data_IF_564088121158
#
_entry.id   IF_564088121158
#
_cell.length_a   1.000
_cell.length_b   1.000
_cell.length_c   1.000
_cell.angle_alpha   90.00
_cell.angle_beta   90.00
_cell.angle_gamma   90.00
#
_symmetry.space_group_name_H-M   'P 1'
#
loop_
_entity.id
_entity.type
_entity.pdbx_description
1 polymer ?
#
# COMPACT_ATOMS: atom_id res chain seq x y z
N UNK A 1 4.51 -9.52 -19.69
CA UNK A 1 5.50 -8.70 -18.95
C UNK A 1 4.64 -7.45 -17.73
N UNK A 2 5.30 -7.73 -16.85
CA UNK A 2 4.61 -6.77 -16.30
C UNK A 2 4.75 -5.21 -16.11
N UNK A 3 3.91 -4.57 -16.13
CA UNK A 3 3.68 -3.23 -16.80
C UNK A 3 3.74 -2.52 -15.25
N UNK A 4 5.04 -1.31 -15.49
CA UNK A 4 5.57 0.01 -13.62
C UNK A 4 4.27 -0.19 -13.49
N UNK A 5 3.32 0.71 -14.56
CA UNK A 5 2.43 1.69 -14.08
C UNK A 5 1.06 0.66 -13.84
N UNK A 6 0.65 -0.69 -13.57
CA UNK A 6 0.16 -1.22 -12.98
C UNK A 6 -0.22 -0.86 -11.25
N UNK A 7 -1.04 -0.77 -10.42
CA UNK A 7 -1.36 -0.49 -8.76
C UNK A 7 -0.77 -2.03 -8.40
N UNK A 8 -1.33 -3.44 -9.29
CA UNK A 8 -0.64 -4.47 -8.24
C UNK A 8 -0.39 -5.52 -9.34
N UNK A 9 0.55 -5.98 -9.17
CA UNK A 9 1.38 -6.98 -10.55
C UNK A 9 0.92 -8.22 -10.01
N UNK A 10 0.18 -8.95 -10.34
CA UNK A 10 -0.95 -10.17 -10.26
C UNK A 10 -0.15 -11.43 -10.75
N UNK A 11 0.72 -11.29 -11.19
CA UNK A 11 1.89 -12.32 -12.01
C UNK A 11 2.48 -12.62 -10.94
N UNK A 12 3.29 -11.22 -10.03
CA UNK A 12 4.13 -11.38 -8.80
C UNK A 12 3.46 -12.05 -7.66
N UNK A 13 2.14 -11.63 -7.60
CA UNK A 13 1.36 -12.27 -6.40
C UNK A 13 1.22 -14.02 -7.11
N UNK A 14 0.88 -14.15 -8.02
CA UNK A 14 0.87 -15.66 -8.39
C UNK A 14 1.74 -16.50 -8.10
N UNK A 15 3.44 -15.70 -7.91
CA UNK A 15 4.13 -16.66 -7.63
C UNK A 15 3.94 -17.35 -6.28
N UNK A 16 3.13 -16.51 -5.35
CA UNK A 16 3.33 -17.09 -4.04
C UNK A 16 2.14 -17.89 -3.51
N UNK A 17 1.47 -17.96 -4.92
CA UNK A 17 -0.40 -18.54 -4.86
C UNK A 17 -0.46 -19.56 -5.68
N UNK A 18 0.47 -19.66 -6.17
CA UNK A 18 0.31 -20.66 -7.96
C UNK A 18 -1.07 -20.40 -8.49
N UNK A 19 -1.59 -18.85 -8.36
CA UNK A 19 -2.48 -18.54 -9.41
C UNK A 19 -3.70 -18.70 -9.03
N UNK A 20 -3.94 -19.13 -7.73
CA UNK A 20 -5.37 -19.51 -7.05
C UNK A 20 -6.02 -18.32 -6.93
N UNK A 21 -7.22 -18.28 -7.86
CA UNK A 21 -7.72 -17.33 -7.93
C UNK A 21 -8.16 -16.81 -6.81
N UNK A 22 -9.28 -17.83 -6.02
CA UNK A 22 -9.67 -17.65 -4.71
C UNK A 22 -8.58 -16.53 -3.73
N UNK A 23 -7.66 -17.92 -3.38
CA UNK A 23 -6.64 -17.21 -2.84
C UNK A 23 -5.74 -15.70 -2.92
N UNK A 24 -5.94 -15.48 -4.18
CA UNK A 24 -5.34 -14.15 -4.51
C UNK A 24 -6.43 -13.19 -3.92
N UNK A 25 -7.70 -13.15 -4.63
CA UNK A 25 -9.04 -12.54 -4.10
C UNK A 25 -8.80 -12.27 -2.20
N UNK A 26 -8.69 -13.44 -1.12
CA UNK A 26 -8.80 -13.12 0.04
C UNK A 26 -7.58 -12.24 0.12
N UNK A 27 -6.35 -12.76 -0.33
CA UNK A 27 -5.20 -12.27 0.11
C UNK A 27 -5.37 -10.34 -0.52
N UNK A 28 -5.67 -9.68 -1.80
CA UNK A 28 -6.31 -8.70 -1.84
C UNK A 28 -7.03 -8.15 -1.28
N UNK A 29 -7.76 -8.83 -0.55
CA UNK A 29 -9.28 -8.20 0.52
C UNK A 29 -8.79 -7.74 1.65
N UNK A 30 -7.67 -9.05 2.45
CA UNK A 30 -7.23 -8.35 3.73
C UNK A 30 -6.04 -7.71 3.70
N UNK A 31 -5.37 -7.22 2.26
CA UNK A 31 -4.56 -5.85 2.50
C UNK A 31 -5.15 -4.91 2.05
N UNK A 32 -6.44 -4.77 1.41
CA UNK A 32 -7.43 -3.26 1.16
C UNK A 32 -7.52 -3.30 2.83
N UNK A 33 -7.98 -3.88 3.54
CA UNK A 33 -8.24 -3.73 4.43
C UNK A 33 -7.54 -2.75 5.64
N UNK A 34 -6.36 -3.61 5.84
CA UNK A 34 -5.15 -3.34 6.37
C UNK A 34 -5.10 -2.46 5.96
N UNK A 35 -4.11 -1.67 4.59
CA UNK A 35 -3.60 -0.53 4.05
C UNK A 35 -4.57 0.83 4.62
N UNK A 36 -6.01 0.59 4.73
CA UNK A 36 -6.90 1.61 5.19
C UNK A 36 -6.89 2.05 6.40
N UNK A 37 -6.60 0.91 7.40
CA UNK A 37 -6.27 1.07 8.87
C UNK A 37 -4.77 1.79 8.81
N UNK A 38 -4.12 1.50 8.03
CA UNK A 38 -2.17 2.16 8.17
C UNK A 38 -2.41 3.54 7.61
N UNK A 39 -3.31 3.66 6.46
CA UNK A 39 -3.29 5.25 5.78
C UNK A 39 -3.77 5.87 6.74
N UNK A 40 -5.17 5.40 7.68
CA UNK A 40 -5.96 6.23 8.46
C UNK A 40 -4.86 6.78 9.79
N UNK A 41 -4.22 5.73 10.22
CA UNK A 41 -3.04 5.52 11.02
C UNK A 41 -1.93 6.93 11.26
N UNK A 42 -1.35 7.20 9.48
CA UNK A 42 -0.53 7.93 9.09
C UNK A 42 -1.30 9.37 9.10
N UNK A 43 -2.33 9.25 8.49
CA UNK A 43 -3.40 10.62 8.34
C UNK A 43 -3.12 11.18 10.05
N UNK A 44 -3.97 10.42 10.67
CA UNK A 44 -3.71 11.42 11.94
C UNK A 44 -2.53 11.32 12.69
N UNK A 45 -1.65 10.57 12.19
CA UNK A 45 -0.32 11.08 12.73
C UNK A 45 0.39 12.55 12.24
N UNK A 46 0.02 12.30 10.50
CA UNK A 46 0.59 13.87 10.11
C UNK A 46 -0.26 15.04 10.92
N UNK A 47 -1.44 15.02 10.95
CA UNK A 47 -2.33 15.99 11.38
C UNK A 47 -1.55 16.20 12.93
N UNK A 48 -1.17 15.62 13.91
CA UNK A 48 -1.16 15.90 14.57
C UNK A 48 0.57 15.76 15.08
N UNK A 49 0.68 15.60 16.43
CA UNK A 49 2.17 15.41 17.25
C UNK A 49 2.83 14.48 16.78
N UNK A 50 3.31 14.28 15.00
CA UNK A 50 3.73 12.89 14.92
C UNK A 50 4.90 12.40 15.63
N UNK A 51 4.62 11.18 16.22
CA UNK A 51 5.50 9.94 16.68
C UNK A 51 6.25 9.45 15.64
N UNK A 52 7.56 10.46 15.40
CA UNK A 52 8.49 9.97 13.96
C UNK A 52 8.26 8.15 13.79
N UNK A 53 8.59 8.00 15.52
CA UNK A 53 8.30 6.18 15.72
C UNK A 53 7.32 5.78 15.00
N UNK A 54 6.20 5.56 15.69
CA UNK A 54 4.70 5.70 14.62
C UNK A 54 4.82 5.65 13.45
N UNK A 55 5.30 6.65 12.80
CA UNK A 55 5.63 7.03 11.48
C UNK A 55 5.93 6.15 11.01
N UNK A 56 7.46 5.32 11.77
CA UNK A 56 8.41 4.78 10.73
C UNK A 56 7.94 2.99 11.00
N UNK A 57 7.31 3.11 11.68
CA UNK A 57 6.64 1.62 11.86
C UNK A 57 5.67 1.44 10.56
N UNK A 58 5.05 2.38 11.08
CA UNK A 58 3.82 2.05 10.02
C UNK A 58 4.23 1.63 8.43
N UNK A 59 4.69 2.90 8.23
CA UNK A 59 5.43 3.56 6.99
C UNK A 59 6.09 1.76 6.52
N UNK A 60 6.69 1.59 7.46
CA UNK A 60 7.67 -0.01 7.11
C UNK A 60 6.86 -0.88 6.81
N UNK A 61 5.86 -1.11 7.61
CA UNK A 61 4.92 -1.96 7.62
C UNK A 61 4.11 -1.90 6.65
N UNK A 62 3.40 -0.94 6.11
CA UNK A 62 2.71 -1.12 4.53
C UNK A 62 3.75 -1.12 3.56
N UNK A 63 4.79 -0.72 3.78
CA UNK A 63 6.17 -0.70 2.37
C UNK A 63 6.70 -2.43 2.16
N UNK A 64 6.25 -3.23 3.38
CA UNK A 64 6.68 -4.74 3.35
C UNK A 64 5.20 -5.24 3.08
N UNK A 65 3.64 -4.81 3.20
CA UNK A 65 3.02 -5.59 2.66
C UNK A 65 2.31 -5.51 1.27
N UNK A 66 2.72 -4.12 1.08
CA UNK A 66 2.42 -3.49 -0.09
C UNK A 66 3.33 -3.93 -1.82
N UNK A 67 4.53 -4.62 -1.11
CA UNK A 67 5.45 -5.25 -2.34
C UNK A 67 5.44 -6.66 -2.31
N UNK A 68 4.82 -7.32 -1.17
CA UNK A 68 4.38 -8.74 -0.76
C UNK A 68 3.37 -9.16 -1.75
N UNK A 69 2.34 -8.14 -1.30
CA UNK A 69 1.02 -8.68 -3.05
C UNK A 69 1.69 -7.62 -4.81
N UNK A 70 2.85 -7.72 -4.46
CA UNK A 70 3.02 -6.87 -6.24
C UNK A 70 2.90 -5.32 -6.12
N UNK A 71 2.60 -4.51 -5.37
CA UNK A 71 1.84 -3.21 -5.24
C UNK A 71 3.08 -2.38 -5.41
N UNK A 72 3.61 -2.23 -5.91
CA UNK A 72 5.49 -1.73 -5.99
C UNK A 72 5.61 -0.41 -5.96
N UNK A 73 4.40 0.58 -6.85
CA UNK A 73 4.46 1.73 -6.50
C UNK A 73 3.71 2.54 -5.10
N UNK A 74 2.75 1.88 -4.94
CA UNK A 74 2.85 2.23 -3.26
C UNK A 74 3.70 1.65 -1.78
N UNK A 75 4.58 0.76 -2.76
CA UNK A 75 5.68 0.11 -1.87
C UNK A 75 6.74 1.21 -1.31
N UNK A 76 7.28 1.48 -2.88
CA UNK A 76 8.03 2.69 -3.21
C UNK A 76 7.70 4.33 -2.35
N UNK A 77 6.32 4.55 -3.04
CA UNK A 77 5.70 5.58 -1.76
C UNK A 77 5.93 5.44 0.03
N UNK A 78 5.61 4.31 0.67
CA UNK A 78 5.85 3.85 1.69
C UNK A 78 7.39 4.23 1.63
N UNK A 79 8.42 3.00 1.06
CA UNK A 79 9.74 3.44 1.25
C UNK A 79 10.22 4.96 1.25
N UNK A 80 9.42 5.77 0.50
CA UNK A 80 10.23 7.25 0.88
C UNK A 80 9.60 8.07 1.74
N UNK A 81 8.02 7.31 1.58
CA UNK A 81 7.45 8.13 3.36
C UNK A 81 8.59 7.63 4.92
N UNK A 82 9.28 6.45 4.81
CA UNK A 82 9.44 6.11 5.92
C UNK A 82 11.40 6.96 5.76
N UNK A 83 11.51 7.24 5.18
CA UNK A 83 12.70 7.94 4.45
C UNK A 83 12.53 9.14 5.22
N UNK A 84 11.28 9.86 5.16
CA UNK A 84 11.27 11.12 5.03
C UNK A 84 10.97 11.26 6.75
N UNK A 85 10.59 10.58 7.27
CA UNK A 85 10.22 10.40 8.44
C UNK A 85 8.96 11.04 8.83
N UNK A 86 8.84 11.35 9.84
CA UNK A 86 7.33 12.07 10.84
C UNK A 86 7.29 13.24 10.82
N UNK A 87 8.57 13.93 10.13
CA UNK A 87 8.51 15.53 10.87
C UNK A 87 7.95 16.47 9.62
N UNK A 88 7.64 17.67 10.00
CA UNK A 88 7.36 18.94 9.07
C UNK A 88 8.54 19.34 8.48
N UNK A 89 8.64 19.62 7.06
CA UNK A 89 7.59 19.82 6.32
C UNK A 89 7.25 18.51 5.17
N UNK A 90 8.20 17.47 5.77
CA UNK A 90 8.67 16.31 4.60
C UNK A 90 6.75 15.88 4.89
N UNK A 91 6.48 15.37 5.78
CA UNK A 91 5.19 14.34 5.84
C UNK A 91 4.21 14.67 5.23
N UNK A 92 3.99 16.18 4.92
CA UNK A 92 2.97 16.12 4.14
C UNK A 92 3.22 15.49 2.46
N UNK A 93 3.96 16.08 1.48
CA UNK A 93 4.44 15.35 0.41
C UNK A 93 3.96 14.13 0.31
N UNK A 94 4.83 13.22 1.62
CA UNK A 94 4.85 11.50 1.94
C UNK A 94 3.81 11.07 1.64
N UNK A 95 2.41 11.76 2.35
CA UNK A 95 1.01 11.57 2.93
C UNK A 95 0.31 11.56 1.54
N UNK A 96 0.64 12.75 0.68
CA UNK A 96 -0.16 13.24 -0.55
C UNK A 96 -0.05 11.74 -1.33
N UNK A 97 1.64 11.33 -1.81
CA UNK A 97 1.90 10.63 -2.68
C UNK A 97 1.32 9.10 -2.09
N UNK A 98 1.30 8.65 -0.96
CA UNK A 98 0.73 7.41 0.17
C UNK A 98 -0.53 7.77 -0.56
N UNK A 99 -1.53 8.45 -0.51
CA UNK A 99 -2.40 8.47 -0.72
C UNK A 99 -3.32 8.18 -2.32
N UNK A 100 -2.29 9.00 -3.02
CA UNK A 100 -2.66 8.61 -4.52
C UNK A 100 -2.25 7.50 -5.22
N UNK A 101 -1.08 6.51 -4.59
CA UNK A 101 -0.88 5.36 -4.82
C UNK A 101 -1.79 4.17 -4.17
N UNK A 102 -2.20 4.57 -2.67
CA UNK A 102 -2.73 3.65 -2.16
C UNK A 102 -4.28 3.55 -2.82
N UNK A 103 -5.04 4.87 -3.27
CA UNK A 103 -5.97 5.20 -3.91
C UNK A 103 -6.19 4.26 -5.26
N UNK A 104 -5.20 4.16 -5.94
CA UNK A 104 -4.97 3.72 -7.24
C UNK A 104 -4.92 2.07 -6.90
N UNK A 105 -4.33 1.63 -5.91
CA UNK A 105 -4.22 0.35 -5.71
C UNK A 105 -6.08 -0.12 -5.22
N UNK A 106 -6.42 0.36 -4.37
CA UNK A 106 -7.89 0.35 -3.99
C UNK A 106 -8.67 -0.23 -5.21
N UNK A 107 -8.42 1.14 -6.10
CA UNK A 107 -9.82 0.74 -7.44
C UNK A 107 -9.09 -0.48 -8.39
N UNK A 108 -8.04 -0.72 -8.25
CA UNK A 108 -7.20 -2.05 -8.89
C UNK A 108 -7.86 -3.62 -8.26
N UNK A 109 -8.14 -3.51 -6.97
CA UNK A 109 -8.35 -4.53 -6.44
C UNK A 109 -10.06 -4.81 -6.44
N UNK A 110 -10.88 -3.69 -6.09
CA UNK A 110 -12.12 -3.27 -6.31
C UNK A 110 -12.75 -4.30 -7.80
N UNK A 111 -11.66 -3.53 -8.94
CA UNK A 111 -11.99 -4.12 -10.51
C UNK A 111 -11.40 -5.66 -10.69
N UNK A 112 -10.84 -6.14 -9.79
CA UNK A 112 -10.13 -6.97 -9.81
C UNK A 112 -11.35 -8.32 -8.71
N UNK A 113 -11.97 -7.74 -7.96
CA UNK A 113 -12.58 -8.58 -7.30
C UNK A 113 -14.15 -8.19 -8.01
N UNK A 114 -14.76 -7.89 -8.92
CA UNK A 114 -15.90 -7.66 -9.98
C UNK A 114 -15.58 -8.36 -11.57
N UNK A 115 -14.40 -8.43 -11.70
CA UNK A 115 -13.90 -9.37 -12.68
C UNK A 115 -14.04 -11.05 -12.60
N UNK A 116 -13.85 -11.02 -11.60
CA UNK A 116 -14.25 -12.48 -10.81
C UNK A 116 -15.41 -13.08 -10.73
N UNK A 117 -16.44 -12.03 -10.50
CA UNK A 117 -18.15 -12.56 -10.73
C UNK A 117 -18.94 -13.16 -11.73
#
# INVERSE_FOLDING_TARGET
MARPEQPVDIEHLNRYTGGDGGLNEEILQLFATQCREMMDRLESLASGDADAKSWRETTHTLKGAARGIGAFALGNAAAEAEKAGGARPAVLPALEQLKTTSAAVYLFIEQFLKDRR
#
